data_IF_212443311784
#
_entry.id   IF_212443311784
#
_cell.length_a   1.000
_cell.length_b   1.000
_cell.length_c   1.000
_cell.angle_alpha   90.00
_cell.angle_beta   90.00
_cell.angle_gamma   90.00
#
_symmetry.space_group_name_H-M   'P 1'
#
loop_
_entity.id
_entity.type
_entity.pdbx_description
1 polymer ?
#
# COMPACT_ATOMS: atom_id res chain seq x y z
N UNK A 1 29.96 -9.04 -8.59
CA UNK A 1 29.29 -10.07 -8.63
C UNK A 1 27.70 -9.67 -8.17
N UNK A 2 26.73 -10.00 -8.65
CA UNK A 2 25.41 -9.50 -8.68
C UNK A 2 24.43 -9.65 -9.55
N UNK A 3 23.27 -9.94 -9.58
CA UNK A 3 22.06 -9.72 -10.39
C UNK A 3 22.38 -8.77 -11.33
N UNK A 4 21.11 -8.72 -12.22
CA UNK A 4 20.89 -7.76 -13.05
C UNK A 4 21.74 -7.82 -14.19
N UNK A 5 22.70 -8.83 -14.52
CA UNK A 5 23.28 -9.11 -16.32
C UNK A 5 22.53 -10.34 -16.95
N UNK A 6 22.49 -10.53 -17.91
CA UNK A 6 22.16 -10.92 -19.01
C UNK A 6 22.26 -13.07 -18.26
N UNK A 7 23.68 -13.48 -17.85
CA UNK A 7 24.14 -14.52 -17.49
C UNK A 7 23.43 -14.63 -15.70
N UNK A 8 22.82 -13.83 -15.17
CA UNK A 8 22.66 -13.25 -13.63
C UNK A 8 21.30 -12.70 -13.82
N UNK A 9 19.86 -12.82 -14.54
CA UNK A 9 18.78 -11.88 -14.39
C UNK A 9 18.58 -11.68 -12.82
N UNK A 10 17.66 -10.37 -12.65
CA UNK A 10 17.16 -10.32 -11.42
C UNK A 10 16.01 -11.40 -11.38
N UNK A 11 16.02 -11.86 -10.08
CA UNK A 11 14.66 -12.60 -9.33
C UNK A 11 13.74 -11.73 -9.44
N UNK A 12 12.63 -12.67 -9.24
CA UNK A 12 11.53 -11.62 -8.76
C UNK A 12 11.15 -11.17 -7.43
N UNK A 13 11.60 -10.09 -7.45
CA UNK A 13 11.14 -9.13 -6.21
C UNK A 13 10.20 -8.32 -5.97
N UNK A 14 9.70 -9.26 -5.01
CA UNK A 14 8.30 -8.61 -4.37
C UNK A 14 8.06 -7.02 -3.08
N UNK A 15 7.26 -6.33 -3.37
CA UNK A 15 7.49 -5.88 -1.73
C UNK A 15 6.11 -4.97 -1.51
N UNK A 16 5.92 -3.83 -0.15
CA UNK A 16 4.78 -3.48 0.10
C UNK A 16 5.24 -1.58 0.05
N UNK A 17 4.29 -0.64 0.40
CA UNK A 17 4.32 0.35 0.73
C UNK A 17 4.33 1.58 -0.37
N UNK A 18 4.74 0.83 -1.77
CA UNK A 18 4.93 1.79 -2.73
C UNK A 18 6.26 2.65 -2.61
N UNK A 19 6.94 2.78 -1.89
CA UNK A 19 8.31 3.93 -1.43
C UNK A 19 8.92 4.34 -3.05
N UNK A 20 8.84 5.50 -2.97
CA UNK A 20 9.70 6.20 -4.06
C UNK A 20 11.41 5.74 -4.28
N UNK A 21 11.54 5.05 -4.02
CA UNK A 21 13.06 3.96 -4.59
C UNK A 21 12.46 2.94 -4.90
N UNK A 22 11.33 2.08 -3.86
CA UNK A 22 10.77 0.49 -4.41
C UNK A 22 10.59 1.35 -5.91
N UNK A 23 9.30 2.10 -6.04
CA UNK A 23 8.91 2.53 -7.56
C UNK A 23 9.94 3.27 -8.85
N UNK A 24 11.23 3.45 -8.34
CA UNK A 24 12.41 3.32 -9.56
C UNK A 24 13.01 2.18 -9.95
N UNK A 25 13.10 1.35 -8.59
CA UNK A 25 13.45 -0.25 -8.69
C UNK A 25 12.69 -0.73 -9.67
N UNK A 26 11.47 -0.65 -9.23
CA UNK A 26 10.46 -1.07 -10.43
C UNK A 26 10.17 -0.39 -12.27
N UNK A 27 10.35 0.68 -11.91
CA UNK A 27 11.16 1.27 -13.37
C UNK A 27 11.65 0.46 -14.04
N UNK A 28 12.72 0.34 -13.26
CA UNK A 28 14.55 0.54 -13.94
C UNK A 28 14.58 -1.49 -14.50
N UNK A 29 13.02 -2.23 -13.86
CA UNK A 29 13.14 -3.61 -13.90
C UNK A 29 13.68 -4.60 -12.57
N UNK A 30 14.94 -3.50 -11.56
CA UNK A 30 15.39 -4.56 -10.32
C UNK A 30 14.45 -4.86 -9.55
N UNK A 31 13.16 -4.32 -9.03
CA UNK A 31 11.89 -4.93 -8.49
C UNK A 31 10.80 -5.43 -9.66
N UNK A 32 10.36 -6.75 -8.91
CA UNK A 32 9.01 -7.01 -9.54
C UNK A 32 7.67 -6.39 -9.51
N UNK A 33 7.35 -6.15 -8.39
CA UNK A 33 6.38 -5.35 -7.75
C UNK A 33 6.19 -4.96 -6.63
N UNK A 34 5.38 -3.83 -5.82
CA UNK A 34 4.68 -3.68 -4.47
C UNK A 34 3.37 -3.53 -4.65
N UNK A 35 3.22 -3.39 -3.52
CA UNK A 35 1.60 -3.28 -3.03
C UNK A 35 1.21 -1.80 -2.09
N UNK A 36 0.40 -1.40 -3.00
CA UNK A 36 0.17 0.44 -2.60
C UNK A 36 -0.92 0.09 -1.11
N UNK A 37 -0.96 0.58 -0.38
CA UNK A 37 -1.46 0.76 0.70
C UNK A 37 -1.64 2.66 0.77
N UNK A 38 -2.67 3.15 0.36
CA UNK A 38 -2.80 4.67 0.36
C UNK A 38 -2.64 5.24 2.05
N UNK A 39 -2.02 5.69 1.97
CA UNK A 39 -2.13 6.71 3.86
C UNK A 39 -3.04 7.49 4.03
N UNK A 40 -3.74 8.04 3.17
CA UNK A 40 -4.57 9.05 2.92
C UNK A 40 -5.77 8.59 3.39
N UNK A 41 -5.89 7.26 2.71
CA UNK A 41 -7.46 6.41 2.58
C UNK A 41 -7.49 6.25 4.19
N UNK A 42 -6.50 5.42 5.36
CA UNK A 42 -6.15 5.52 6.18
C UNK A 42 -5.97 6.09 7.49
N UNK A 43 -5.86 7.18 6.76
CA UNK A 43 -6.42 8.77 7.89
C UNK A 43 -7.70 9.10 7.45
N UNK A 44 -7.73 9.42 6.51
CA UNK A 44 -9.27 9.20 6.14
C UNK A 44 -10.86 8.65 7.28
N UNK A 45 -10.53 7.07 7.06
CA UNK A 45 -11.10 5.99 7.49
C UNK A 45 -11.10 6.31 9.26
N UNK A 46 -9.75 6.64 9.82
CA UNK A 46 -9.23 6.66 11.20
C UNK A 46 -10.16 8.03 11.53
N UNK A 47 -10.12 9.39 11.06
CA UNK A 47 -10.68 10.57 10.88
C UNK A 47 -12.66 9.93 11.12
N UNK A 48 -12.98 9.55 10.33
CA UNK A 48 -14.68 9.22 10.30
C UNK A 48 -14.74 8.12 11.03
N UNK A 49 -14.45 6.89 11.82
CA UNK A 49 -14.22 6.47 13.03
C UNK A 49 -14.24 7.32 14.21
N UNK A 50 -12.91 8.11 14.31
CA UNK A 50 -12.99 9.02 15.81
C UNK A 50 -14.54 10.27 15.39
N UNK A 51 -14.53 10.33 14.96
CA UNK A 51 -15.91 11.41 14.47
C UNK A 51 -16.90 10.76 14.84
N UNK A 52 -17.28 9.65 14.16
CA UNK A 52 -18.91 9.10 14.55
C UNK A 52 -18.37 8.33 16.05
N UNK A 53 -17.58 7.69 16.38
CA UNK A 53 -17.52 7.54 18.01
C UNK A 53 -17.15 8.94 18.78
N UNK A 54 -17.02 9.61 18.47
CA UNK A 54 -17.15 11.23 19.67
C UNK A 54 -18.30 11.32 19.44
N UNK A 55 -19.30 11.33 17.89
CA UNK A 55 -20.68 11.48 18.31
C UNK A 55 -21.71 10.77 18.47
N UNK A 56 -21.86 9.49 19.48
CA UNK A 56 -22.56 8.75 19.66
C UNK A 56 -22.48 7.96 19.00
N UNK A 57 -22.27 7.94 17.83
CA UNK A 57 -22.35 6.66 16.51
C UNK A 57 -21.64 5.75 16.78
N UNK A 58 -22.31 4.47 16.37
CA UNK A 58 -21.93 3.01 16.12
C UNK A 58 -20.90 3.21 14.89
N UNK A 59 -19.78 2.49 14.76
CA UNK A 59 -19.06 2.12 13.68
C UNK A 59 -19.75 1.36 12.86
N UNK A 60 -19.82 1.32 11.38
CA UNK A 60 -20.34 -0.05 10.52
C UNK A 60 -19.49 -0.84 9.63
N UNK A 61 -19.64 -2.15 9.39
CA UNK A 61 -19.19 -2.23 8.01
C UNK A 61 -17.49 -3.13 9.23
N UNK A 62 -17.74 -3.64 10.37
CA UNK A 62 -16.13 -3.55 10.89
C UNK A 62 -15.95 -5.27 10.67
N UNK A 63 -15.15 -5.68 10.23
CA UNK A 63 -14.56 -6.86 10.60
C UNK A 63 -14.28 -7.13 11.97
N UNK A 64 -15.17 -8.29 12.14
CA UNK A 64 -15.50 -8.61 13.86
C UNK A 64 -14.78 -9.97 14.54
N UNK A 65 -14.20 -10.54 13.30
CA UNK A 65 -13.55 -12.37 13.18
C UNK A 65 -11.87 -12.11 12.75
N UNK A 66 -11.44 -11.70 12.46
CA UNK A 66 -10.13 -11.55 12.37
C UNK A 66 -8.93 -11.21 13.01
N UNK A 67 -9.18 -10.36 13.77
CA UNK A 67 -7.98 -9.46 14.58
C UNK A 67 -8.39 -10.04 16.03
N UNK A 68 -7.71 -11.24 16.34
CA UNK A 68 -7.71 -11.74 17.59
C UNK A 68 -6.31 -11.41 18.45
N UNK A 69 -6.53 -10.31 19.57
CA UNK A 69 -5.16 -9.74 19.95
C UNK A 69 -4.74 -10.51 21.36
N UNK A 70 -5.29 -12.05 21.18
CA UNK A 70 -5.32 -12.62 22.39
C UNK A 70 -6.05 -12.68 23.75
N UNK A 71 -6.41 -10.99 23.66
CA UNK A 71 -7.89 -10.86 24.70
C UNK A 71 -8.95 -10.90 23.91
N UNK A 72 -9.49 -10.49 22.81
CA UNK A 72 -10.48 -10.27 21.83
C UNK A 72 -10.31 -10.27 20.80
N UNK A 73 -11.60 -10.45 19.94
CA UNK A 73 -11.67 -10.09 18.33
C UNK A 73 -11.64 -8.59 17.95
N UNK A 74 -10.83 -7.39 18.09
CA UNK A 74 -10.68 -6.29 17.79
C UNK A 74 -11.44 -5.95 16.15
N UNK A 75 -12.97 -5.28 16.83
CA UNK A 75 -13.54 -4.76 15.51
C UNK A 75 -13.14 -4.26 14.55
N UNK A 76 -12.46 -4.21 13.92
CA UNK A 76 -11.92 -3.52 12.77
C UNK A 76 -11.96 -3.09 11.46
N UNK A 77 -11.68 -1.92 10.54
CA UNK A 77 -11.53 -1.49 9.69
C UNK A 77 -10.34 -2.06 8.29
N UNK A 78 -11.02 -2.95 7.11
CA UNK A 78 -9.75 -3.33 6.31
C UNK A 78 -9.68 -2.25 4.97
N UNK A 79 -8.98 -1.54 4.83
CA UNK A 79 -8.96 -0.76 3.65
C UNK A 79 -8.00 -1.91 2.84
N UNK A 80 -8.60 -1.71 1.01
CA UNK A 80 -8.14 -2.87 -0.03
C UNK A 80 -7.00 -2.43 -0.16
N UNK A 81 -5.58 -3.33 -0.28
CA UNK A 81 -4.62 -3.00 -0.78
C UNK A 81 -4.55 -3.19 -2.33
N UNK A 82 -3.67 -2.51 -2.98
CA UNK A 82 -3.73 -2.50 -4.78
C UNK A 82 -2.07 -3.08 -4.65
N UNK A 83 -2.01 -3.58 -5.60
CA UNK A 83 -0.56 -4.47 -6.64
C UNK A 83 -0.18 -3.24 -7.30
N UNK A 84 0.95 -3.13 -7.76
CA UNK A 84 1.45 -1.93 -8.49
C UNK A 84 3.04 -3.11 -8.90
N UNK A 85 2.68 -2.57 -10.22
CA UNK A 85 4.46 -3.07 -10.78
C UNK A 85 4.02 -2.35 -11.95
N UNK A 86 5.13 -2.03 -12.79
CA UNK A 86 5.71 -1.64 -14.35
C UNK A 86 4.66 -1.35 -15.26
N UNK A 87 3.53 -2.11 -15.11
CA UNK A 87 2.41 -1.41 -16.52
C UNK A 87 1.36 -0.68 -15.56
N UNK A 88 1.02 0.06 -14.32
CA UNK A 88 -0.07 0.46 -13.69
C UNK A 88 0.75 1.49 -12.41
N UNK A 89 1.74 1.23 -12.14
CA UNK A 89 2.66 2.56 -11.26
C UNK A 89 2.20 4.37 -11.34
N UNK A 90 1.95 4.14 -12.59
CA UNK A 90 1.75 5.76 -13.29
C UNK A 90 0.54 6.13 -12.69
N UNK A 91 -0.05 5.34 -12.47
CA UNK A 91 -2.02 6.04 -12.54
C UNK A 91 -2.32 5.46 -11.31
N UNK A 92 -1.64 4.64 -10.47
CA UNK A 92 -2.06 4.44 -9.09
C UNK A 92 -1.84 5.07 -8.06
N UNK A 93 0.02 5.58 -8.47
CA UNK A 93 0.71 6.37 -7.67
C UNK A 93 1.20 7.52 -8.04
N UNK A 94 1.03 7.99 -8.72
CA UNK A 94 1.75 9.01 -9.62
C UNK A 94 0.31 9.68 -9.95
N UNK A 95 -0.50 9.51 -11.01
CA UNK A 95 -2.24 10.10 -10.84
C UNK A 95 -2.84 10.72 -10.06
N UNK A 96 -2.79 9.31 -8.84
CA UNK A 96 -2.85 9.15 -7.73
C UNK A 96 -2.82 11.06 -6.73
N UNK A 97 -1.72 11.30 -7.37
CA UNK A 97 -0.73 12.75 -6.58
C UNK A 97 -0.34 12.26 -4.96
N UNK A 98 -0.02 10.73 -5.05
CA UNK A 98 0.49 10.05 -3.90
C UNK A 98 2.34 10.50 -4.07
N UNK A 99 3.40 10.26 -5.15
CA UNK A 99 4.49 10.48 -5.51
C UNK A 99 4.33 11.64 -6.75
N UNK A 100 4.92 12.41 -6.54
CA UNK A 100 5.29 13.27 -7.60
C UNK A 100 5.96 12.93 -8.51
N UNK A 101 5.68 13.14 -10.33
CA UNK A 101 6.66 12.56 -11.27
C UNK A 101 7.84 12.87 -11.18
N UNK A 102 8.26 13.79 -10.80
CA UNK A 102 9.26 14.38 -10.60
C UNK A 102 10.28 13.27 -9.58
N UNK A 103 9.56 13.20 -8.70
CA UNK A 103 10.62 12.09 -7.57
C UNK A 103 11.00 10.91 -7.75
N UNK A 104 10.17 10.36 -9.18
CA UNK A 104 10.46 9.40 -9.88
C UNK A 104 12.04 9.29 -10.87
N UNK A 105 12.67 10.67 -11.06
CA UNK A 105 13.10 10.52 -12.17
C UNK A 105 14.58 10.81 -11.46
#
# INVERSE_FOLDING_TARGET
VGYGTDAQPWPIVTGQDAETASVKLIISGEQYSTVFKDTRELAKSTVELVDKVLSGGKPEGLDTKTYNNDVKVVPSILLTPVEVDKSNYEKLVVDSGYIKAEELK
#
